data_IF_604611156856
#
_entry.id   IF_604611156856
#
_cell.length_a   1.000
_cell.length_b   1.000
_cell.length_c   1.000
_cell.angle_alpha   90.00
_cell.angle_beta   90.00
_cell.angle_gamma   90.00
#
_symmetry.space_group_name_H-M   'P 1'
#
loop_
_entity.id
_entity.type
_entity.pdbx_description
1 polymer ?
#
# COMPACT_ATOMS: atom_id res chain seq x y z
N UNK A 1 13.28 6.52 10.29
CA UNK A 1 12.94 5.81 8.67
C UNK A 1 12.60 4.17 9.35
N UNK A 2 11.47 3.80 9.05
CA UNK A 2 11.25 2.31 9.24
C UNK A 2 11.94 1.90 8.05
N UNK A 3 12.18 0.62 7.91
CA UNK A 3 11.97 -0.35 6.84
C UNK A 3 11.35 -1.83 6.92
N UNK A 4 10.07 -2.16 6.71
CA UNK A 4 9.76 -3.20 6.59
C UNK A 4 10.01 -4.70 6.47
N UNK A 5 9.65 -5.66 7.34
CA UNK A 5 10.93 -6.84 6.93
C UNK A 5 10.51 -7.79 5.52
N UNK A 6 9.34 -7.18 5.04
CA UNK A 6 8.51 -8.18 4.10
C UNK A 6 8.76 -7.31 3.24
N UNK A 7 9.07 -6.54 2.60
CA UNK A 7 8.87 -5.61 1.49
C UNK A 7 10.74 -4.78 1.20
N UNK A 8 10.29 -4.78 -0.46
CA UNK A 8 11.70 -4.24 -0.42
C UNK A 8 11.30 -2.69 -0.87
N UNK A 9 12.61 -2.16 -1.13
CA UNK A 9 12.05 -0.70 -1.85
C UNK A 9 11.42 -0.87 -3.08
N UNK A 10 11.52 -1.93 -3.96
CA UNK A 10 11.56 -1.54 -5.27
C UNK A 10 10.12 -2.27 -5.67
N UNK A 11 9.70 -2.60 -4.40
CA UNK A 11 8.15 -3.50 -4.35
C UNK A 11 7.20 -1.30 -3.88
N UNK A 12 7.75 -1.02 -3.03
CA UNK A 12 7.53 0.20 -2.22
C UNK A 12 7.76 1.21 -3.20
N UNK A 13 8.26 1.79 -4.37
CA UNK A 13 8.10 3.01 -5.08
C UNK A 13 8.80 2.51 -6.68
N UNK A 14 8.41 3.33 -7.43
CA UNK A 14 9.01 3.15 -8.33
C UNK A 14 10.46 3.55 -8.99
N UNK A 15 11.21 2.77 -9.82
CA UNK A 15 12.16 2.74 -9.82
C UNK A 15 12.94 4.04 -10.38
N UNK A 16 12.02 4.94 -11.09
CA UNK A 16 12.26 6.64 -11.44
C UNK A 16 13.17 6.97 -10.26
N UNK A 17 11.62 7.04 -9.30
CA UNK A 17 11.68 7.80 -7.98
C UNK A 17 13.38 7.30 -7.33
N UNK A 18 13.42 5.82 -7.08
CA UNK A 18 14.93 5.38 -6.90
C UNK A 18 16.13 6.42 -7.40
N UNK A 19 16.27 6.32 -8.19
CA UNK A 19 17.28 6.47 -9.34
C UNK A 19 17.47 7.88 -9.19
N UNK A 20 16.25 8.57 -8.99
CA UNK A 20 16.02 10.40 -8.95
C UNK A 20 16.99 10.84 -7.95
N UNK A 21 16.28 9.99 -6.81
CA UNK A 21 16.89 10.37 -5.38
C UNK A 21 17.35 10.14 -4.22
N UNK A 22 17.79 8.59 -4.88
CA UNK A 22 18.62 7.66 -4.15
C UNK A 22 17.83 7.32 -3.19
N UNK A 23 18.26 5.98 -2.67
CA UNK A 23 17.04 4.96 -2.19
C UNK A 23 17.13 5.50 -0.56
N UNK A 24 18.44 5.88 0.00
CA UNK A 24 17.87 6.98 1.37
C UNK A 24 17.11 7.80 1.60
N UNK A 25 16.70 8.31 0.34
CA UNK A 25 15.30 9.75 0.54
C UNK A 25 14.50 8.94 0.00
N UNK A 26 14.56 7.54 -1.08
CA UNK A 26 13.25 7.55 -1.68
C UNK A 26 12.69 6.43 0.18
N UNK A 27 13.06 6.03 0.81
CA UNK A 27 12.65 6.02 2.57
C UNK A 27 12.42 6.82 2.67
N UNK A 28 12.59 7.78 2.82
CA UNK A 28 12.04 8.79 3.89
C UNK A 28 11.18 9.90 3.28
N UNK A 29 10.33 9.50 1.32
CA UNK A 29 9.61 9.86 1.56
C UNK A 29 8.11 9.00 1.80
N UNK A 30 8.39 7.44 1.97
CA UNK A 30 7.49 6.85 2.24
C UNK A 30 7.01 7.14 3.77
N UNK A 31 5.88 7.06 4.40
CA UNK A 31 5.52 7.29 5.51
C UNK A 31 5.23 6.27 6.40
N UNK A 32 6.58 6.72 7.22
CA UNK A 32 6.70 5.25 8.15
C UNK A 32 5.71 4.97 8.93
N UNK A 33 4.85 5.52 9.64
CA UNK A 33 3.59 4.46 10.12
C UNK A 33 2.36 4.10 9.21
N UNK A 34 2.43 4.69 7.74
CA UNK A 34 1.84 4.11 6.57
C UNK A 34 2.46 2.38 6.43
N UNK A 35 3.97 2.16 6.95
CA UNK A 35 4.89 1.37 6.41
C UNK A 35 4.64 0.22 7.78
N UNK A 36 4.76 0.63 8.80
CA UNK A 36 4.30 0.31 10.31
C UNK A 36 2.67 -0.69 10.16
N UNK A 37 1.89 0.23 9.41
CA UNK A 37 0.76 -0.73 9.32
C UNK A 37 0.62 -1.72 8.13
N UNK A 38 1.74 -1.43 7.13
CA UNK A 38 1.86 -2.63 5.83
C UNK A 38 1.93 -3.61 6.41
N UNK A 39 3.59 -3.86 7.52
CA UNK A 39 4.45 -4.88 8.31
C UNK A 39 2.61 -5.34 8.89
N UNK A 40 2.24 -4.77 9.60
CA UNK A 40 1.22 -5.21 10.54
C UNK A 40 -0.33 -6.44 9.87
N UNK A 41 -0.38 -5.72 8.48
CA UNK A 41 -1.27 -6.72 7.90
C UNK A 41 -0.18 -7.96 7.11
N UNK A 42 0.66 -7.46 6.59
CA UNK A 42 1.48 -8.40 6.35
C UNK A 42 1.77 -9.86 7.45
N UNK A 43 1.61 -9.27 8.22
CA UNK A 43 2.36 -10.21 9.52
C UNK A 43 1.15 -11.42 10.11
N UNK A 44 -0.09 -10.30 10.39
CA UNK A 44 -1.62 -10.89 10.50
C UNK A 44 -1.77 -11.98 9.50
N UNK A 45 -1.55 -11.23 8.36
CA UNK A 45 -2.09 -12.40 7.20
C UNK A 45 -1.07 -13.42 6.78
N UNK A 46 0.24 -13.04 7.29
CA UNK A 46 0.62 -14.91 7.11
C UNK A 46 0.18 -15.73 8.16
N UNK A 47 0.25 -15.19 9.30
CA UNK A 47 0.01 -16.20 10.69
C UNK A 47 -1.39 -16.31 10.09
N UNK A 48 -2.52 -16.10 9.23
CA UNK A 48 -3.74 -16.82 9.09
C UNK A 48 -3.83 -17.88 7.68
N UNK A 49 -2.85 -17.23 6.84
CA UNK A 49 -3.12 -17.73 5.23
C UNK A 49 -2.20 -18.16 4.98
N UNK A 50 -0.62 -17.86 5.61
CA UNK A 50 0.43 -18.80 5.51
C UNK A 50 1.48 -18.40 4.14
N UNK A 51 0.80 -17.41 4.01
CA UNK A 51 1.30 -16.49 1.98
C UNK A 51 1.40 -15.03 2.58
N UNK A 52 1.98 -14.46 1.49
CA UNK A 52 2.39 -13.34 1.80
C UNK A 52 1.64 -12.17 1.00
N UNK A 53 2.12 -10.62 0.91
CA UNK A 53 1.31 -9.91 0.20
C UNK A 53 2.63 -9.35 -0.56
N UNK A 54 2.29 -8.51 -1.68
CA UNK A 54 3.30 -7.53 -2.39
C UNK A 54 2.76 -6.20 -2.76
N UNK A 55 3.37 -5.56 -2.94
CA UNK A 55 2.90 -3.95 -3.49
C UNK A 55 3.17 -3.77 -5.09
N UNK A 56 3.93 -3.45 -4.91
CA UNK A 56 4.43 -3.40 -6.87
C UNK A 56 4.92 -4.87 -7.49
N UNK A 57 4.42 -5.23 -8.55
CA UNK A 57 5.13 -6.09 -9.61
C UNK A 57 5.80 -5.20 -10.97
N UNK A 58 7.01 -4.98 -10.81
CA UNK A 58 7.72 -3.96 -12.05
C UNK A 58 8.30 -4.89 -12.69
N UNK A 59 8.39 -6.13 -11.72
CA UNK A 59 9.31 -7.12 -12.50
C UNK A 59 8.51 -7.87 -13.26
N UNK A 60 7.13 -7.98 -13.65
CA UNK A 60 6.54 -8.99 -14.23
C UNK A 60 5.62 -7.94 -15.64
N UNK A 61 5.79 -6.40 -15.95
CA UNK A 61 5.74 -5.76 -16.34
C UNK A 61 4.51 -4.60 -16.55
N UNK A 62 4.27 -4.63 -16.02
CA UNK A 62 2.68 -3.65 -15.29
C UNK A 62 2.92 -2.83 -13.77
N UNK A 63 2.53 -1.89 -13.58
CA UNK A 63 1.43 -0.96 -12.27
C UNK A 63 2.64 -0.67 -11.68
N UNK A 64 2.61 1.09 -11.52
CA UNK A 64 3.44 1.27 -10.32
C UNK A 64 2.27 1.48 -9.08
N UNK A 65 1.97 0.61 -7.97
CA UNK A 65 1.82 0.16 -6.95
C UNK A 65 2.25 0.59 -5.79
N UNK A 66 2.91 1.05 -5.58
CA UNK A 66 3.25 1.81 -4.26
C UNK A 66 3.55 3.74 -4.64
N UNK A 67 4.56 4.43 -3.98
CA UNK A 67 5.45 5.64 -4.59
C UNK A 67 5.40 6.17 -6.04
N UNK A 68 4.91 6.78 -6.76
CA UNK A 68 4.36 7.32 -7.87
C UNK A 68 5.28 8.41 -8.43
N UNK A 69 5.89 8.42 -9.24
CA UNK A 69 6.48 9.68 -9.66
C UNK A 69 5.33 11.22 -10.11
N UNK A 70 5.30 12.26 -10.11
CA UNK A 70 4.44 12.65 -10.75
C UNK A 70 4.07 12.84 -12.11
N UNK A 71 5.14 12.43 -13.00
CA UNK A 71 4.37 12.11 -14.02
C UNK A 71 4.37 10.63 -15.11
N UNK A 72 3.93 10.10 -13.58
CA UNK A 72 3.41 8.55 -13.80
C UNK A 72 1.96 8.23 -14.82
N UNK A 73 1.95 7.72 -15.47
CA UNK A 73 1.21 7.80 -16.36
C UNK A 73 -0.63 6.79 -16.03
N UNK A 74 -0.03 6.16 -14.76
CA UNK A 74 -0.98 5.23 -14.04
C UNK A 74 -1.56 5.97 -13.13
N UNK A 75 -2.99 5.96 -13.40
CA UNK A 75 -3.86 6.70 -12.07
C UNK A 75 -3.79 8.21 -12.28
N UNK A 76 -4.38 9.31 -11.33
CA UNK A 76 -4.69 10.46 -11.56
C UNK A 76 -3.84 11.05 -11.53
N UNK A 77 -3.71 12.51 -12.22
CA UNK A 77 -2.53 13.41 -12.24
C UNK A 77 -2.60 13.55 -10.19
N UNK A 78 -3.26 14.10 -9.33
CA UNK A 78 -3.21 14.01 -8.13
C UNK A 78 -3.47 12.62 -7.19
N UNK A 79 -2.98 11.83 -7.92
CA UNK A 79 -3.32 10.41 -6.99
C UNK A 79 -2.47 9.87 -5.30
N UNK A 80 -3.29 9.79 -5.15
CA UNK A 80 -2.97 9.98 -3.42
C UNK A 80 -1.27 8.71 -3.30
N UNK A 81 -1.05 7.79 -4.11
CA UNK A 81 0.48 7.44 -4.46
C UNK A 81 1.48 8.18 -4.67
N UNK A 82 1.63 9.80 -5.08
CA UNK A 82 2.37 10.60 -5.11
C UNK A 82 2.73 11.07 -4.06
N UNK A 83 2.30 10.78 -2.87
CA UNK A 83 2.25 11.12 -1.32
C UNK A 83 3.28 10.51 -0.73
N UNK A 84 3.31 9.58 -0.86
CA UNK A 84 3.85 8.30 -0.28
C UNK A 84 3.33 7.69 0.90
N UNK A 85 2.35 7.54 0.75
CA UNK A 85 1.32 6.86 1.90
C UNK A 85 -0.01 6.09 1.35
N UNK A 86 -0.09 5.71 0.40
CA UNK A 86 -0.92 4.99 -0.43
C UNK A 86 0.03 3.56 -1.47
N UNK A 87 -0.66 2.47 -0.96
CA UNK A 87 -0.02 1.10 -1.41
C UNK A 87 -1.83 0.92 -2.16
N UNK A 88 -1.12 -0.13 -4.05
CA UNK A 88 -2.16 -1.09 -4.06
C UNK A 88 -1.62 -2.64 -3.70
N UNK A 89 -2.30 -3.70 -2.38
CA UNK A 89 -1.94 -4.51 -2.52
C UNK A 89 -2.16 -6.00 -2.98
N UNK A 90 -2.01 -7.10 -3.64
CA UNK A 90 -2.05 -8.17 -3.92
C UNK A 90 -1.32 -9.76 -2.99
N UNK A 91 -2.09 -10.11 -2.69
CA UNK A 91 -1.82 -11.84 -1.76
C UNK A 91 -1.37 -12.04 -2.82
N UNK A 92 -0.16 -13.76 -2.27
CA UNK A 92 0.47 -14.18 -2.74
C UNK A 92 -0.20 -15.31 -3.25
N UNK A 93 -1.57 -15.93 -2.54
CA UNK A 93 -2.38 -16.58 -2.93
C UNK A 93 -3.67 -16.60 -3.96
N UNK A 94 -3.58 -15.26 -4.40
CA UNK A 94 -4.53 -14.97 -5.15
C UNK A 94 -6.04 -14.45 -4.50
N UNK A 95 -6.27 -14.66 -3.23
CA UNK A 95 -7.29 -14.21 -2.58
C UNK A 95 -8.11 -12.47 -1.87
N UNK A 96 -7.69 -12.12 -2.89
CA UNK A 96 -7.60 -10.49 -2.89
C UNK A 96 -9.07 -9.34 -2.02
N UNK A 97 -10.30 -10.49 -2.95
CA UNK A 97 -11.68 -10.00 -1.70
C UNK A 97 -11.30 -10.98 -0.47
N UNK A 98 -10.71 -11.43 -0.24
CA UNK A 98 -10.69 -11.95 1.55
C UNK A 98 -9.50 -11.28 2.29
N UNK A 99 -8.20 -10.57 1.89
CA UNK A 99 -7.17 -9.58 1.63
C UNK A 99 -8.22 -8.07 2.14
N UNK A 100 -9.35 -7.54 1.63
CA UNK A 100 -9.78 -6.60 0.89
C UNK A 100 -10.61 -6.57 2.67
N UNK A 101 -11.61 -7.65 2.78
CA UNK A 101 -12.27 -7.99 4.38
C UNK A 101 -11.40 -7.91 5.21
N UNK A 102 -10.67 -8.59 4.86
CA UNK A 102 -8.97 -8.49 6.35
C UNK A 102 -8.89 -7.38 6.84
N UNK A 103 -8.31 -6.28 5.45
CA UNK A 103 -7.78 -5.00 5.83
C UNK A 103 -8.93 -4.03 6.46
N UNK A 104 -10.17 -4.13 5.91
CA UNK A 104 -11.16 -3.20 6.67
C UNK A 104 -11.22 -4.21 8.20
N UNK A 105 -11.22 -4.92 8.23
CA UNK A 105 -11.40 -5.59 9.60
C UNK A 105 -10.25 -5.22 10.92
N UNK A 106 -9.08 -5.28 10.52
CA UNK A 106 -8.24 -4.59 11.49
C UNK A 106 -7.96 -3.02 11.38
N UNK A 107 -8.47 -1.91 10.44
CA UNK A 107 -8.99 -1.04 10.83
C UNK A 107 -10.23 -0.84 11.77
N UNK A 108 -10.99 -1.56 11.93
CA UNK A 108 -12.31 -1.56 12.91
C UNK A 108 -11.94 -2.16 14.29
N UNK A 109 -10.79 -3.30 14.37
CA UNK A 109 -9.93 -3.41 15.15
C UNK A 109 -9.53 -2.41 15.94
N UNK A 110 -9.22 -1.36 15.05
CA UNK A 110 -7.73 0.16 15.51
C UNK A 110 -6.39 -1.16 15.26
N UNK A 111 -6.00 -2.03 15.18
CA UNK A 111 -4.86 -2.76 14.58
C UNK A 111 -4.00 -1.98 14.14
N UNK A 112 -4.47 -1.53 12.70
CA UNK A 112 -3.48 -0.17 12.07
C UNK A 112 -3.29 1.21 12.54
N UNK A 113 -2.34 1.87 12.58
CA UNK A 113 -2.40 3.14 13.26
C UNK A 113 -2.41 4.35 12.49
N UNK A 114 -1.93 4.42 11.39
CA UNK A 114 -2.45 5.47 10.00
C UNK A 114 -3.27 4.84 8.47
N UNK A 115 -2.91 4.08 8.01
CA UNK A 115 -3.73 3.53 7.52
C UNK A 115 -5.31 3.41 7.89
N UNK A 116 -6.04 3.90 6.58
CA UNK A 116 -7.55 4.28 7.00
C UNK A 116 -8.74 4.16 6.18
N UNK A 117 -7.86 4.74 4.80
CA UNK A 117 -8.47 4.30 3.46
C UNK A 117 -8.57 3.44 2.83
N UNK A 118 -9.56 2.84 1.69
CA UNK A 118 -9.06 2.18 1.35
C UNK A 118 -10.34 2.55 -0.47
N UNK A 119 -10.34 1.67 -1.75
CA UNK A 119 -11.07 1.91 -2.84
C UNK A 119 -12.22 0.90 -2.33
N UNK A 120 -13.24 1.02 -3.42
CA UNK A 120 -13.96 -0.15 -3.74
C UNK A 120 -13.83 -1.12 -3.97
N UNK A 121 -14.11 -2.55 -3.79
CA UNK A 121 -13.40 -4.07 -4.19
C UNK A 121 -13.96 -4.24 -5.92
N UNK A 122 -15.38 -3.23 -6.34
CA UNK A 122 -16.13 -3.54 -6.92
C UNK A 122 -15.16 -2.72 -7.98
N UNK A 123 -14.31 -1.54 -7.77
CA UNK A 123 -13.70 -0.40 -8.50
C UNK A 123 -12.65 -1.26 -8.85
N UNK A 124 -11.66 -2.24 -7.87
CA UNK A 124 -10.46 -2.35 -7.93
C UNK A 124 -10.38 -4.21 -7.67
N UNK A 125 -11.17 -5.30 -8.44
CA UNK A 125 -11.15 -6.73 -8.52
C UNK A 125 -9.53 -7.14 -8.67
N UNK A 126 -8.87 -6.37 -8.71
CA UNK A 126 -7.03 -6.91 -9.55
C UNK A 126 -6.04 -6.90 -8.41
N UNK A 127 -6.20 -6.09 -7.16
CA UNK A 127 -5.61 -5.32 -6.26
C UNK A 127 -6.51 -4.56 -4.90
N UNK A 128 -6.02 -4.12 -3.79
CA UNK A 128 -6.48 -3.58 -2.76
C UNK A 128 -5.58 -2.41 -2.60
N UNK A 129 -6.46 -1.17 -2.79
CA UNK A 129 -5.92 0.08 -2.68
C UNK A 129 -6.12 0.09 -1.18
N UNK A 130 -4.94 0.66 -0.66
CA UNK A 130 -5.16 0.86 0.80
C UNK A 130 -3.89 2.11 1.35
N UNK A 131 -5.14 3.58 1.89
CA UNK A 131 -4.09 4.51 2.25
C UNK A 131 -4.57 5.50 3.20
N UNK A 132 -3.70 6.66 3.56
CA UNK A 132 -3.98 7.63 4.26
C UNK A 132 -4.94 8.32 3.98
N UNK A 133 -6.04 9.19 4.72
CA UNK A 133 -6.72 10.35 4.20
C UNK A 133 -6.49 10.76 6.06
N UNK A 134 -6.55 12.13 5.88
CA UNK A 134 -5.99 12.73 7.16
C UNK A 134 -7.49 13.49 7.16
N UNK A 135 -8.40 13.30 8.18
CA UNK A 135 -9.48 13.38 9.04
C UNK A 135 -9.71 13.83 10.52
N UNK A 136 -9.98 14.71 10.97
CA UNK A 136 -10.79 15.21 12.64
C UNK A 136 -10.79 13.47 13.06
N UNK A 137 -11.01 12.57 12.98
CA UNK A 137 -11.57 11.61 13.27
C UNK A 137 -10.85 10.21 12.72
N UNK A 138 -9.92 8.89 13.19
CA UNK A 138 -10.42 7.76 12.53
C UNK A 138 -10.97 7.28 11.44
N UNK A 139 -12.34 7.27 10.54
CA UNK A 139 -12.84 6.64 10.27
C UNK A 139 -12.16 5.73 9.28
N UNK A 140 -12.52 4.39 9.38
CA UNK A 140 -12.63 3.47 7.77
C UNK A 140 -13.09 4.65 6.85
N UNK A 141 -13.00 4.38 5.74
CA UNK A 141 -12.78 5.28 4.66
C UNK A 141 -13.10 4.33 3.21
N UNK A 142 -14.56 4.02 2.40
CA UNK A 142 -14.24 3.46 1.38
C UNK A 142 -14.70 4.51 0.19
N UNK A 143 -14.01 4.79 -0.43
CA UNK A 143 -14.03 5.36 -2.04
C UNK A 143 -13.67 4.52 -3.32
N UNK A 144 -14.69 5.00 -4.41
CA UNK A 144 -14.18 4.89 -5.61
C UNK A 144 -12.91 4.07 -6.08
#
# INVERSE_FOLDING_TARGET
>A
MYKPKNYELSELAHPQIIKAIGVKNTWRRLDEQCLRDMQTINDEWRKIHNSGIYCNRLNLGLDSRGLRPPNDPDGSFYSTHKNGNTFDLEPVNGKIEELYKFIIQLIKDGKLLKLNTLENFADTVKWVHVGYMNTTEKPLIIFL
#
